data_IF_245762587355
#
_entry.id   IF_245762587355
#
_cell.length_a   1.000
_cell.length_b   1.000
_cell.length_c   1.000
_cell.angle_alpha   90.00
_cell.angle_beta   90.00
_cell.angle_gamma   90.00
#
_symmetry.space_group_name_H-M   'P 1'
#
loop_
_entity.id
_entity.type
_entity.pdbx_description
1 polymer ?
#
# COMPACT_ATOMS: atom_id res chain seq x y z
N UNK A 1 23.97 8.04 14.10
CA UNK A 1 23.23 9.09 13.11
C UNK A 1 23.34 8.47 11.07
N UNK A 2 24.50 7.82 10.96
CA UNK A 2 25.03 7.03 9.49
C UNK A 2 24.51 5.98 9.33
N UNK A 3 23.88 5.31 10.24
CA UNK A 3 23.19 3.51 10.16
C UNK A 3 22.03 4.01 9.76
N UNK A 4 21.30 5.33 10.39
CA UNK A 4 19.50 5.27 9.69
C UNK A 4 19.88 5.90 8.41
N UNK A 5 20.56 6.79 8.39
CA UNK A 5 20.50 7.01 6.94
C UNK A 5 20.68 6.34 5.54
N UNK A 6 21.60 5.05 5.80
CA UNK A 6 21.93 3.84 5.14
C UNK A 6 20.12 3.25 4.94
N UNK A 7 19.93 2.73 6.16
CA UNK A 7 18.46 2.12 5.79
C UNK A 7 17.23 3.18 5.11
N UNK A 8 17.07 4.09 5.26
CA UNK A 8 16.31 5.04 4.61
C UNK A 8 16.78 5.00 3.27
N UNK A 9 18.16 4.93 2.77
CA UNK A 9 18.94 4.92 1.43
C UNK A 9 18.23 3.60 0.60
N UNK A 10 18.42 2.24 1.57
CA UNK A 10 18.64 0.81 1.08
C UNK A 10 16.76 1.01 0.18
N UNK A 11 16.05 1.28 1.79
CA UNK A 11 14.73 1.09 1.83
C UNK A 11 14.35 2.44 0.44
N UNK A 12 14.62 3.40 0.28
CA UNK A 12 13.99 4.31 -0.83
C UNK A 12 14.65 3.70 -2.30
N UNK A 13 15.79 3.32 -2.44
CA UNK A 13 16.37 2.51 -3.44
C UNK A 13 15.83 0.87 -4.21
N UNK A 14 15.09 0.69 -2.79
CA UNK A 14 14.17 -0.79 -3.26
C UNK A 14 12.50 -0.45 -3.64
N UNK A 15 12.82 1.08 -3.31
CA UNK A 15 11.04 1.35 -3.25
C UNK A 15 11.07 1.97 -5.21
N UNK A 16 12.63 2.54 -5.36
CA UNK A 16 12.56 3.18 -7.01
C UNK A 16 12.46 1.79 -8.05
N UNK A 17 13.47 0.73 -7.23
CA UNK A 17 13.12 -0.38 -8.26
C UNK A 17 12.42 -0.88 -8.52
N UNK A 18 10.86 -0.87 -7.91
CA UNK A 18 9.77 -1.64 -8.57
C UNK A 18 9.12 -0.18 -8.86
N UNK A 19 9.77 0.74 -9.57
CA UNK A 19 8.87 2.04 -9.90
C UNK A 19 9.23 2.09 -11.58
N UNK A 20 10.85 1.46 -11.72
CA UNK A 20 10.55 0.73 -13.59
C UNK A 20 9.95 0.15 -14.13
N UNK A 21 8.83 0.80 -15.17
CA UNK A 21 8.28 -0.32 -15.68
C UNK A 21 9.39 -1.14 -16.99
N UNK A 22 9.29 -1.79 -16.56
CA UNK A 22 10.44 -3.34 -17.17
C UNK A 22 9.64 -2.89 -18.92
N UNK A 23 10.31 -2.28 -20.12
CA UNK A 23 10.17 -2.34 -20.78
C UNK A 23 9.99 -3.73 -21.19
N UNK A 24 8.83 -4.23 -21.74
CA UNK A 24 8.48 -5.04 -22.28
C UNK A 24 8.40 -4.47 -23.36
N UNK A 25 9.16 -5.12 -24.67
CA UNK A 25 9.55 -4.88 -25.41
C UNK A 25 7.78 -5.37 -26.26
N UNK A 26 6.64 -4.42 -26.63
CA UNK A 26 5.86 -3.97 -27.04
C UNK A 26 5.81 -5.02 -28.46
N UNK A 27 5.44 -6.21 -28.35
CA UNK A 27 4.76 -7.34 -29.47
C UNK A 27 3.99 -6.16 -30.47
N UNK A 28 4.52 -5.94 -32.25
CA UNK A 28 3.59 -5.27 -32.68
C UNK A 28 1.84 -5.50 -32.67
N UNK A 29 1.30 -4.30 -32.32
CA UNK A 29 0.07 -4.36 -32.06
C UNK A 29 -0.80 -5.18 -33.19
N UNK A 30 -1.62 -6.39 -33.35
CA UNK A 30 -2.68 -6.76 -34.19
C UNK A 30 -3.31 -5.44 -34.31
N UNK A 31 -2.79 -5.43 -35.83
CA UNK A 31 -4.02 -4.36 -36.35
C UNK A 31 -4.77 -5.13 -37.39
N UNK A 32 -5.94 -5.05 -37.57
CA UNK A 32 -7.40 -5.31 -38.02
C UNK A 32 -7.60 -4.38 -39.20
N UNK A 33 -6.61 -4.46 -39.72
CA UNK A 33 -6.94 -3.87 -41.39
C UNK A 33 -7.78 -4.06 -42.54
N UNK A 34 -8.77 -3.20 -43.25
CA UNK A 34 -9.16 -3.42 -43.83
C UNK A 34 -8.83 -4.07 -45.40
N UNK A 35 -7.48 -4.20 -45.76
CA UNK A 35 -6.74 -5.01 -46.40
C UNK A 35 -6.42 -6.42 -46.03
N UNK A 36 -6.56 -6.67 -44.20
CA UNK A 36 -6.75 -8.45 -43.92
C UNK A 36 -8.10 -8.29 -44.34
N UNK A 37 -9.07 -7.68 -43.58
CA UNK A 37 -10.63 -7.89 -43.65
C UNK A 37 -11.08 -8.61 -45.21
N UNK A 38 -10.72 -7.78 -45.88
CA UNK A 38 -11.07 -8.25 -47.44
C UNK A 38 -10.33 -9.50 -47.93
N UNK A 39 -8.86 -9.88 -47.45
CA UNK A 39 -8.47 -10.90 -47.43
C UNK A 39 -8.67 -12.22 -46.53
N UNK A 40 -9.79 -12.07 -45.55
CA UNK A 40 -10.14 -12.75 -45.20
C UNK A 40 -11.51 -12.85 -45.77
N UNK A 41 -12.06 -12.08 -46.16
CA UNK A 41 -13.80 -12.56 -46.68
C UNK A 41 -13.47 -13.14 -48.44
N UNK A 42 -12.32 -12.74 -49.15
CA UNK A 42 -12.39 -13.53 -50.15
C UNK A 42 -11.86 -15.01 -50.00
N UNK A 43 -10.64 -15.01 -48.85
CA UNK A 43 -11.01 -16.45 -48.45
C UNK A 43 -11.75 -17.27 -48.48
N UNK A 44 -12.92 -16.64 -47.30
CA UNK A 44 -14.40 -17.27 -46.83
C UNK A 44 -15.17 -17.43 -48.24
N UNK A 45 -15.37 -16.59 -48.97
CA UNK A 45 -15.94 -16.72 -49.94
C UNK A 45 -15.88 -17.68 -51.13
N UNK A 46 -14.72 -18.02 -51.43
CA UNK A 46 -13.78 -18.93 -51.79
C UNK A 46 -14.48 -20.05 -51.48
N UNK A 47 -14.58 -20.42 -49.95
CA UNK A 47 -14.34 -21.74 -49.29
C UNK A 47 -16.20 -22.00 -49.26
N UNK A 48 -17.01 -21.18 -49.51
CA UNK A 48 -18.51 -20.90 -49.35
C UNK A 48 -19.08 -21.79 -48.27
N UNK A 49 -20.43 -21.75 -48.17
CA UNK A 49 -21.44 -22.92 -47.40
C UNK A 49 -20.49 -22.45 -46.04
N UNK A 50 -21.05 -23.49 -45.24
CA UNK A 50 -20.79 -23.27 -43.20
C UNK A 50 -19.37 -22.79 -43.46
N UNK A 51 -18.00 -23.06 -43.75
CA UNK A 51 -16.55 -23.04 -43.62
C UNK A 51 -16.65 -21.29 -43.93
N UNK A 52 -17.28 -20.74 -44.69
CA UNK A 52 -17.71 -18.96 -45.32
C UNK A 52 -17.88 -18.63 -43.70
N UNK A 53 -19.14 -19.17 -42.93
CA UNK A 53 -19.97 -18.87 -42.00
C UNK A 53 -18.74 -18.73 -40.97
N UNK A 54 -17.95 -19.74 -40.72
CA UNK A 54 -17.04 -19.84 -39.53
C UNK A 54 -16.16 -18.82 -39.50
N UNK A 55 -15.43 -18.82 -40.72
CA UNK A 55 -14.02 -18.19 -40.70
C UNK A 55 -14.07 -16.78 -40.15
N UNK A 56 -15.88 -16.30 -41.05
CA UNK A 56 -16.15 -14.41 -40.59
C UNK A 56 -16.44 -14.53 -39.18
N UNK A 57 -16.97 -15.65 -38.66
CA UNK A 57 -17.31 -15.32 -36.96
C UNK A 57 -16.05 -15.82 -36.29
N UNK A 58 -15.08 -16.75 -36.22
CA UNK A 58 -14.12 -16.88 -35.73
C UNK A 58 -13.11 -14.88 -35.46
N UNK A 59 -13.09 -14.89 -36.92
CA UNK A 59 -12.45 -13.56 -37.00
C UNK A 59 -13.17 -12.44 -36.05
N UNK A 60 -14.39 -12.40 -36.21
CA UNK A 60 -15.46 -11.25 -35.26
C UNK A 60 -15.04 -11.39 -34.12
N UNK A 61 -14.92 -12.88 -33.11
CA UNK A 61 -14.94 -13.37 -32.00
C UNK A 61 -13.50 -12.70 -31.86
N UNK A 62 -12.45 -12.63 -32.27
CA UNK A 62 -10.96 -12.68 -32.35
C UNK A 62 -10.73 -11.35 -32.37
N UNK A 63 -11.45 -10.34 -32.88
CA UNK A 63 -11.51 -9.19 -32.96
C UNK A 63 -12.37 -8.22 -31.72
N UNK A 64 -13.47 -9.22 -31.52
CA UNK A 64 -14.22 -8.58 -29.98
C UNK A 64 -13.05 -9.36 -28.90
N UNK A 65 -12.88 -10.09 -28.42
CA UNK A 65 -11.73 -10.50 -27.63
C UNK A 65 -10.66 -9.64 -27.38
N UNK A 66 -10.14 -9.26 -28.24
CA UNK A 66 -8.75 -8.10 -28.57
C UNK A 66 -9.26 -7.12 -28.32
N UNK A 67 -10.86 -6.41 -28.62
CA UNK A 67 -11.29 -5.23 -27.78
C UNK A 67 -11.19 -5.15 -26.31
N UNK A 68 -12.02 -6.27 -26.03
CA UNK A 68 -11.92 -6.72 -24.34
C UNK A 68 -10.44 -6.41 -23.75
N UNK A 69 -9.70 -7.18 -23.83
CA UNK A 69 -8.33 -7.13 -23.54
C UNK A 69 -7.80 -5.77 -23.17
N UNK A 70 -7.79 -4.94 -24.28
CA UNK A 70 -7.71 -3.86 -24.36
C UNK A 70 -8.77 -2.95 -23.48
N UNK A 71 -10.11 -3.18 -23.02
CA UNK A 71 -10.79 -2.32 -22.20
C UNK A 71 -10.36 -2.83 -20.75
N UNK A 72 -10.25 -4.22 -20.45
CA UNK A 72 -9.67 -5.03 -19.39
C UNK A 72 -7.90 -3.66 -18.64
N UNK A 73 -7.28 -3.76 -19.60
CA UNK A 73 -6.04 -3.01 -19.28
C UNK A 73 -6.62 -1.76 -18.52
N UNK A 74 -6.95 -0.70 -19.36
CA UNK A 74 -7.21 0.14 -19.19
C UNK A 74 -8.68 0.16 -17.50
N UNK A 75 -9.32 -0.81 -17.27
CA UNK A 75 -9.73 -0.76 -15.88
C UNK A 75 -8.78 -1.15 -14.94
N UNK A 76 -7.88 -2.20 -15.33
CA UNK A 76 -7.25 -2.47 -14.22
C UNK A 76 -5.87 -1.58 -13.96
N UNK A 77 -5.82 -0.80 -15.16
CA UNK A 77 -4.34 0.66 -14.72
C UNK A 77 -5.03 1.66 -14.01
N UNK A 78 -6.59 2.29 -14.14
CA UNK A 78 -7.06 2.79 -13.88
C UNK A 78 -7.30 2.61 -12.15
N UNK A 79 -7.82 1.51 -11.63
CA UNK A 79 -7.94 0.51 -10.64
C UNK A 79 -6.97 0.45 -9.47
N UNK A 80 -5.27 0.28 -10.36
CA UNK A 80 -4.28 0.05 -9.65
C UNK A 80 -3.33 1.33 -9.29
N UNK A 81 -4.03 2.42 -10.53
CA UNK A 81 -3.64 4.00 -9.48
C UNK A 81 -4.12 4.27 -8.46
N UNK A 82 -5.51 4.19 -8.30
CA UNK A 82 -6.73 4.91 -7.60
C UNK A 82 -6.32 3.89 -6.14
N UNK A 83 -5.70 2.62 -6.26
CA UNK A 83 -5.56 1.68 -4.93
C UNK A 83 -4.17 2.24 -4.62
N UNK A 84 -2.75 2.53 -5.65
CA UNK A 84 -1.83 3.33 -4.58
C UNK A 84 -1.66 4.30 -4.49
N UNK A 85 -2.62 5.44 -4.81
CA UNK A 85 -2.87 6.50 -4.14
C UNK A 85 -3.46 6.77 -2.91
N UNK A 86 -5.09 5.46 -2.78
CA UNK A 86 -5.31 5.32 -1.59
C UNK A 86 -4.25 4.40 -0.83
N UNK A 87 -4.11 3.78 -0.91
CA UNK A 87 -2.76 3.11 0.51
C UNK A 87 -1.38 4.18 0.56
N UNK A 88 -0.92 5.09 -0.35
CA UNK A 88 -0.57 5.86 -0.04
C UNK A 88 -0.70 7.18 1.16
N UNK A 89 -2.04 7.42 0.92
CA UNK A 89 -2.67 8.13 2.06
C UNK A 89 -2.96 7.51 2.83
N UNK A 90 -3.43 6.49 3.08
CA UNK A 90 -3.39 5.75 4.38
C UNK A 90 -2.24 5.31 5.17
N UNK A 91 -0.91 5.36 4.19
CA UNK A 91 0.10 5.12 5.15
C UNK A 91 0.56 6.36 5.99
N UNK A 92 0.17 7.38 5.22
CA UNK A 92 0.34 9.27 5.35
C UNK A 92 -0.56 9.29 6.75
N UNK A 93 -1.72 9.00 7.23
CA UNK A 93 -2.54 9.27 7.85
C UNK A 93 -2.43 8.33 9.49
N UNK A 94 -1.80 6.71 8.98
CA UNK A 94 -1.34 6.36 10.32
C UNK A 94 -0.34 7.31 10.68
N UNK A 95 0.70 7.71 9.99
CA UNK A 95 1.73 8.72 10.78
C UNK A 95 1.06 9.60 11.87
N UNK A 96 0.25 10.18 10.83
CA UNK A 96 -0.94 11.44 11.92
C UNK A 96 -1.68 10.74 12.96
N UNK A 97 -1.84 9.67 13.32
CA UNK A 97 -3.04 8.95 14.45
C UNK A 97 -2.20 9.61 15.83
N UNK A 98 -3.23 10.49 16.42
CA UNK A 98 -2.97 10.76 17.92
C UNK A 98 -2.30 11.62 18.34
N UNK A 99 -1.17 12.24 17.31
CA UNK A 99 -0.30 13.39 17.01
C UNK A 99 -0.45 14.70 17.75
N UNK A 100 -1.51 14.88 17.62
CA UNK A 100 -2.03 16.46 18.84
C UNK A 100 -2.66 16.13 20.26
N UNK A 101 -3.13 14.87 20.27
CA UNK A 101 -3.51 14.46 21.93
C UNK A 101 -2.30 14.09 22.40
N UNK A 102 -1.16 13.00 21.22
CA UNK A 102 0.22 13.27 22.14
C UNK A 102 0.87 14.19 22.43
N UNK A 103 0.93 15.32 21.98
CA UNK A 103 1.64 16.31 21.86
C UNK A 103 1.08 17.35 23.19
N UNK A 104 -0.50 17.52 23.10
CA UNK A 104 -0.99 18.42 24.54
C UNK A 104 -0.24 17.12 25.65
N UNK A 105 -0.74 16.19 25.57
CA UNK A 105 -0.01 15.41 27.32
C UNK A 105 1.35 16.06 27.14
N UNK A 106 2.03 15.77 26.19
CA UNK A 106 3.62 16.48 26.47
C UNK A 106 3.79 18.28 26.39
N UNK A 107 2.92 18.69 26.54
CA UNK A 107 3.22 20.30 26.81
C UNK A 107 2.27 20.17 28.05
N UNK A 108 1.47 19.37 28.42
CA UNK A 108 0.69 18.74 29.96
C UNK A 108 1.56 18.98 30.82
N UNK A 109 2.66 17.99 30.38
CA UNK A 109 3.54 17.41 31.56
C UNK A 109 4.64 17.84 32.16
N UNK A 110 5.30 18.81 30.49
CA UNK A 110 6.02 19.79 30.66
C UNK A 110 5.90 20.83 31.88
N UNK A 111 4.53 21.29 31.35
CA UNK A 111 4.10 22.60 32.27
C UNK A 111 3.81 21.86 33.70
N UNK A 112 3.66 21.20 33.99
CA UNK A 112 3.75 20.53 35.73
C UNK A 112 4.87 20.72 36.11
N UNK A 113 5.77 19.69 35.33
CA UNK A 113 7.11 19.68 35.97
C UNK A 113 7.88 21.03 36.08
N UNK A 114 7.66 21.61 35.37
CA UNK A 114 8.11 23.08 35.74
C UNK A 114 7.31 23.64 36.96
N UNK A 115 5.97 23.85 36.85
CA UNK A 115 5.20 24.25 37.96
C UNK A 115 5.49 24.00 39.30
N UNK A 116 6.00 22.76 39.70
CA UNK A 116 6.02 21.84 40.44
C UNK A 116 7.48 21.92 40.94
N UNK A 117 8.13 22.07 40.05
CA UNK A 117 10.16 22.47 40.58
C UNK A 117 10.62 22.98 41.69
N UNK A 118 9.95 24.10 41.68
CA UNK A 118 10.47 25.45 42.48
C UNK A 118 10.10 24.95 43.87
N UNK A 119 8.89 24.04 43.90
CA UNK A 119 8.29 23.73 45.37
C UNK A 119 9.16 22.46 45.21
N UNK A 120 9.84 21.64 44.62
CA UNK A 120 10.70 20.48 44.83
C UNK A 120 12.31 20.94 45.50
N UNK A 121 12.64 22.04 44.66
CA UNK A 121 13.68 23.09 44.88
C UNK A 121 13.77 23.20 46.46
N UNK A 122 12.86 24.05 47.15
CA UNK A 122 12.70 24.48 48.06
C UNK A 122 12.21 23.38 49.61
N UNK A 123 11.95 22.34 48.97
CA UNK A 123 11.81 21.22 49.70
C UNK A 123 12.69 20.39 50.23
N UNK A 124 13.72 19.91 48.54
CA UNK A 124 15.34 19.83 49.19
C UNK A 124 16.64 20.69 49.83
N UNK A 125 16.05 21.88 49.38
CA UNK A 125 16.66 23.06 50.29
C UNK A 125 16.59 22.76 51.46
N UNK A 126 15.27 23.32 52.08
CA UNK A 126 14.86 22.87 53.84
C UNK A 126 15.37 21.75 54.37
N UNK A 127 15.20 20.67 53.55
CA UNK A 127 15.86 19.09 54.13
C UNK A 127 17.46 19.29 54.49
N UNK A 128 18.20 19.91 53.40
CA UNK A 128 19.49 20.06 53.08
C UNK A 128 20.01 21.08 54.95
N UNK A 129 19.13 21.74 55.19
CA UNK A 129 19.60 23.24 56.20
C UNK A 129 19.16 22.32 57.34
N UNK A 130 18.02 21.56 57.24
CA UNK A 130 17.80 20.48 58.95
C UNK A 130 18.98 19.50 59.04
N UNK A 131 19.28 19.04 58.10
CA UNK A 131 20.69 18.12 58.24
C UNK A 131 21.59 19.28 58.84
N UNK A 132 21.97 20.50 58.07
CA UNK A 132 22.62 21.12 58.22
C UNK A 132 22.47 21.72 60.31
N UNK A 133 21.87 21.98 60.49
CA UNK A 133 20.90 22.59 61.95
C UNK A 133 21.39 21.23 62.97
N UNK A 134 20.82 20.00 62.75
CA UNK A 134 21.00 18.70 63.31
C UNK A 134 23.11 18.37 63.63
N UNK A 135 23.81 18.79 62.65
CA UNK A 135 25.26 18.43 62.77
C UNK A 135 25.97 19.96 63.80
N UNK A 136 24.81 21.40 63.49
CA UNK A 136 25.08 22.38 64.93
C UNK A 136 24.55 22.15 66.35
N UNK A 137 23.97 20.46 66.56
CA UNK A 137 23.15 20.90 67.31
C UNK A 137 22.19 21.43 68.19
N UNK A 138 21.79 22.56 67.10
CA UNK A 138 20.88 23.45 67.47
C UNK A 138 19.46 22.91 67.21
N UNK A 139 18.39 22.11 68.77
CA UNK A 139 17.37 21.37 68.83
C UNK A 139 16.07 22.56 68.23
N UNK A 140 16.14 24.13 68.39
CA UNK A 140 15.21 24.82 68.06
C UNK A 140 14.96 24.83 66.83
N UNK A 141 16.34 25.53 66.13
CA UNK A 141 15.96 25.09 64.67
C UNK A 141 15.61 24.63 63.90
N UNK A 142 16.15 22.86 64.34
CA UNK A 142 16.10 21.73 63.65
C UNK A 142 14.68 21.47 63.55
N UNK A 143 14.09 21.83 65.30
CA UNK A 143 12.48 21.27 64.89
C UNK A 143 11.63 22.65 63.82
N UNK A 144 11.96 24.15 64.36
CA UNK A 144 11.06 24.59 63.46
C UNK A 144 11.06 24.27 61.76
N UNK A 145 12.18 23.96 61.29
CA UNK A 145 12.69 23.98 59.90
C UNK A 145 12.13 22.82 59.65
N UNK A 146 11.81 21.37 60.68
CA UNK A 146 11.35 20.12 60.50
C UNK A 146 9.32 20.31 60.32
N UNK A 147 8.89 20.85 61.14
CA UNK A 147 7.61 21.09 60.91
C UNK A 147 7.38 22.24 59.88
N UNK A 148 8.21 23.09 58.87
CA UNK A 148 7.96 23.73 57.83
C UNK A 148 7.67 22.32 56.73
N UNK A 149 9.16 21.61 56.73
CA UNK A 149 8.97 20.39 55.88
C UNK A 149 8.43 19.84 56.11
N UNK A 150 7.48 19.18 57.02
CA UNK A 150 6.08 18.55 57.28
C UNK A 150 4.62 19.33 56.45
N UNK A 151 4.60 20.51 56.52
CA UNK A 151 3.93 21.27 55.81
C UNK A 151 4.01 20.92 54.36
N UNK A 152 4.97 21.24 54.01
CA UNK A 152 5.63 21.28 52.58
C UNK A 152 5.38 19.81 52.20
N UNK A 153 5.29 18.61 53.03
CA UNK A 153 5.22 17.42 52.38
C UNK A 153 4.17 16.72 51.51
N UNK A 154 2.85 17.26 51.75
CA UNK A 154 2.04 17.00 51.32
C UNK A 154 1.81 17.64 50.09
N UNK A 155 1.78 18.70 50.07
CA UNK A 155 2.17 19.62 48.11
C UNK A 155 3.49 18.94 47.39
N UNK A 156 4.67 18.39 48.00
CA UNK A 156 5.14 17.95 47.23
C UNK A 156 4.73 16.27 46.82
N UNK A 157 4.33 15.80 47.52
CA UNK A 157 3.57 14.36 47.34
C UNK A 157 2.25 14.53 46.46
N UNK A 158 1.81 15.83 46.24
CA UNK A 158 0.79 16.19 45.50
C UNK A 158 1.00 16.38 43.85
N UNK A 159 1.83 17.05 44.03
CA UNK A 159 2.98 17.33 42.91
C UNK A 159 3.60 16.24 42.24
N UNK A 160 3.85 15.61 42.82
CA UNK A 160 4.35 14.09 41.88
C UNK A 160 3.46 13.54 41.88
N UNK A 161 2.16 13.31 42.44
CA UNK A 161 0.95 12.24 41.75
C UNK A 161 0.67 13.15 40.63
N UNK A 162 0.56 14.64 40.41
CA UNK A 162 0.34 15.03 39.47
C UNK A 162 1.18 14.60 37.88
N UNK A 163 2.32 14.79 38.22
CA UNK A 163 3.38 14.33 36.97
C UNK A 163 3.56 13.30 36.70
N UNK A 164 3.28 11.99 38.12
CA UNK A 164 2.94 11.00 37.52
C UNK A 164 1.95 10.24 36.82
N UNK A 165 0.65 11.01 37.15
CA UNK A 165 -0.31 10.53 36.49
C UNK A 165 -0.37 11.35 34.68
N UNK A 166 0.03 12.32 34.35
CA UNK A 166 0.28 13.09 33.59
C UNK A 166 1.33 11.93 32.23
N UNK A 167 2.46 11.41 33.26
CA UNK A 167 3.61 10.95 32.52
C UNK A 167 2.87 8.91 32.24
N UNK A 168 1.63 9.03 32.95
CA UNK A 168 1.01 7.41 32.72
C UNK A 168 0.23 7.63 31.91
N UNK A 169 -0.86 8.75 31.17
CA UNK A 169 -1.53 9.56 30.51
C UNK A 169 -0.84 9.09 29.11
N UNK A 170 0.34 10.17 28.76
CA UNK A 170 1.43 9.88 27.72
C UNK A 170 1.54 8.71 27.55
N UNK A 171 2.23 7.57 28.64
CA UNK A 171 2.85 6.70 28.20
C UNK A 171 1.56 5.58 27.11
N UNK A 172 0.55 5.59 27.85
CA UNK A 172 -0.98 4.92 27.56
C UNK A 172 -1.32 5.29 26.30
N UNK A 173 -1.20 6.99 25.92
CA UNK A 173 -1.54 7.25 24.38
C UNK A 173 -0.65 6.96 23.81
N UNK A 174 0.72 7.00 23.99
CA UNK A 174 1.91 6.40 23.20
C UNK A 174 1.46 4.85 22.67
N UNK A 175 1.05 4.05 23.29
CA UNK A 175 0.73 2.81 23.69
C UNK A 175 -0.06 2.29 22.74
N UNK A 176 -1.71 3.21 22.89
CA UNK A 176 -2.38 3.17 21.88
C UNK A 176 -2.50 3.12 20.60
N UNK A 177 -1.66 4.23 20.39
CA UNK A 177 -0.98 5.09 19.16
C UNK A 177 -0.02 3.94 18.04
N UNK A 178 0.23 2.94 18.71
CA UNK A 178 1.64 2.04 18.52
C UNK A 178 0.49 0.95 17.93
N UNK A 179 -0.42 0.06 19.12
CA UNK A 179 -0.95 -0.61 18.58
C UNK A 179 -2.12 0.02 17.45
N UNK A 180 -2.93 0.73 17.36
CA UNK A 180 -3.70 1.30 16.04
C UNK A 180 -2.84 1.35 14.95
N UNK A 181 -1.69 1.94 14.80
CA UNK A 181 -0.53 1.42 14.06
C UNK A 181 -0.16 0.13 13.44
N UNK A 182 0.10 -0.27 14.43
CA UNK A 182 0.30 -1.75 14.33
C UNK A 182 -0.95 -2.33 12.66
N UNK A 183 -2.12 -2.65 14.21
CA UNK A 183 -2.82 -3.13 13.59
C UNK A 183 -3.68 -2.60 11.96
N UNK A 184 -3.55 -0.88 11.59
CA UNK A 184 -3.47 -0.36 10.27
C UNK A 184 -2.77 -1.01 9.25
N UNK A 185 -1.15 -1.08 9.89
CA UNK A 185 0.06 -1.98 8.91
C UNK A 185 -0.66 -3.48 8.56
N UNK A 186 -0.48 -4.03 9.83
CA UNK A 186 -1.13 -5.64 9.47
C UNK A 186 -2.20 -5.61 8.39
N UNK A 187 -3.09 -5.23 8.93
CA UNK A 187 -4.58 -5.49 7.61
C UNK A 187 -3.59 -4.45 5.96
N UNK A 188 -3.05 -3.46 5.73
CA UNK A 188 -2.89 -3.36 4.84
C UNK A 188 -1.41 -4.59 4.09
N UNK A 189 -1.01 -4.97 5.32
CA UNK A 189 0.36 -5.97 4.16
C UNK A 189 -0.64 -7.57 4.17
N UNK A 190 -1.38 -7.35 4.18
CA UNK A 190 -2.94 -8.42 3.19
C UNK A 190 -3.21 -7.88 1.61
N UNK A 191 -2.64 -6.83 1.05
CA UNK A 191 -2.11 -6.86 0.26
C UNK A 191 -1.07 -7.37 -0.79
N UNK A 192 -0.17 -7.84 0.05
CA UNK A 192 1.46 -8.51 -0.89
C UNK A 192 1.17 -9.85 -1.06
N UNK A 193 0.22 -11.00 -0.69
CA UNK A 193 -0.16 -11.91 -1.95
C UNK A 193 -0.99 -11.63 -3.14
N UNK A 194 -1.48 -10.33 -2.79
CA UNK A 194 -2.61 -9.97 -4.37
C UNK A 194 -1.46 -9.46 -5.46
N UNK A 195 -0.59 -8.67 -4.93
CA UNK A 195 0.92 -8.35 -5.70
C UNK A 195 1.59 -9.12 -6.41
N UNK A 196 1.51 -10.11 -5.20
CA UNK A 196 2.70 -11.29 -6.04
C UNK A 196 1.51 -12.27 -7.11
N UNK A 197 0.30 -12.26 -7.06
CA UNK A 197 -0.45 -12.82 -7.48
C UNK A 197 -0.62 -12.46 -8.89
N UNK A 198 -0.68 -10.71 -8.69
CA UNK A 198 -0.65 -10.24 -10.39
C UNK A 198 0.15 -10.30 -11.05
N UNK A 199 2.02 -10.22 -10.52
CA UNK A 199 3.04 -10.67 -10.77
C UNK A 199 3.09 -12.46 -11.93
N UNK A 200 2.41 -12.81 -10.84
CA UNK A 200 2.11 -14.32 -11.83
C UNK A 200 1.61 -14.50 -12.82
N UNK A 201 0.34 -13.42 -13.05
CA UNK A 201 -0.37 -13.68 -14.32
C UNK A 201 0.11 -12.80 -15.37
N UNK A 202 0.47 -11.85 -14.71
CA UNK A 202 1.85 -10.83 -15.75
C UNK A 202 2.36 -11.89 -16.39
N UNK A 203 3.36 -12.67 -15.93
CA UNK A 203 4.11 -12.86 -16.54
C UNK A 203 3.35 -14.40 -16.92
N UNK A 204 2.76 -14.93 -16.61
CA UNK A 204 1.61 -16.14 -17.45
C UNK A 204 1.23 -15.55 -19.00
N UNK A 205 1.08 -14.47 -18.89
CA UNK A 205 0.32 -13.68 -20.46
C UNK A 205 1.45 -13.64 -21.19
N UNK A 206 2.90 -13.62 -20.78
CA UNK A 206 3.92 -13.10 -21.78
C UNK A 206 4.25 -14.26 -22.86
N UNK A 207 4.07 -15.49 -22.55
CA UNK A 207 3.82 -16.68 -23.75
C UNK A 207 3.25 -16.47 -24.51
N UNK A 208 1.82 -16.65 -24.25
CA UNK A 208 0.26 -16.33 -24.81
C UNK A 208 0.78 -15.06 -25.60
N UNK A 209 1.08 -13.84 -25.10
CA UNK A 209 1.57 -12.53 -26.46
C UNK A 209 2.36 -12.61 -27.10
N UNK A 210 3.34 -13.89 -26.66
CA UNK A 210 4.52 -13.81 -28.26
C UNK A 210 4.04 -15.08 -29.09
N UNK A 211 2.97 -15.78 -28.71
CA UNK A 211 2.60 -17.22 -29.75
C UNK A 211 1.71 -16.24 -30.66
N UNK A 212 0.94 -15.23 -30.23
CA UNK A 212 -0.36 -14.39 -31.12
C UNK A 212 0.60 -13.89 -31.76
N UNK A 213 1.49 -13.07 -31.30
CA UNK A 213 1.97 -12.49 -32.75
C UNK A 213 2.59 -13.26 -34.02
N UNK A 214 2.72 -14.62 -33.53
CA UNK A 214 3.37 -15.69 -34.46
C UNK A 214 1.89 -16.44 -35.48
N UNK A 215 1.38 -16.51 -34.26
CA UNK A 215 -0.07 -16.62 -35.17
C UNK A 215 -0.70 -16.01 -36.06
N UNK A 216 -1.11 -14.87 -35.35
CA UNK A 216 -0.94 -13.53 -36.12
C UNK A 216 -0.36 -13.55 -37.87
N UNK A 217 1.31 -13.84 -37.85
CA UNK A 217 1.58 -13.61 -39.30
C UNK A 217 1.17 -14.75 -39.87
N UNK A 218 1.16 -16.38 -39.02
CA UNK A 218 0.41 -17.18 -39.95
C UNK A 218 -0.62 -17.26 -40.49
N UNK A 219 -1.90 -16.63 -39.85
CA UNK A 219 -3.05 -16.54 -40.18
C UNK A 219 -2.97 -15.06 -41.27
N UNK A 220 -2.09 -14.15 -41.49
CA UNK A 220 -2.30 -13.15 -42.79
C UNK A 220 -1.36 -14.06 -43.76
N UNK A 221 -0.80 -14.89 -43.54
CA UNK A 221 0.14 -15.74 -44.46
C UNK A 221 -1.40 -16.69 -45.73
N UNK A 222 -1.93 -17.43 -43.88
CA UNK A 222 -2.46 -18.60 -44.74
C UNK A 222 -3.95 -17.63 -45.16
N UNK A 223 -4.43 -16.48 -45.22
CA UNK A 223 -5.58 -15.92 -45.96
C UNK A 223 -4.93 -15.27 -46.96
N UNK A 224 -3.77 -14.78 -47.30
CA UNK A 224 -2.99 -14.34 -48.39
C UNK A 224 -3.20 -15.36 -49.69
N UNK A 225 -2.72 -16.53 -49.16
CA UNK A 225 -2.98 -17.68 -50.06
C UNK A 225 -4.26 -18.32 -49.91
N UNK A 226 -4.97 -17.80 -49.82
CA UNK A 226 -6.71 -18.22 -49.84
C UNK A 226 -7.02 -19.69 -49.44
N UNK A 227 -6.00 -20.10 -48.27
CA UNK A 227 -5.75 -21.25 -47.54
C UNK A 227 -7.13 -21.63 -46.19
N UNK A 228 -8.43 -21.67 -46.40
CA UNK A 228 -9.67 -21.57 -45.38
C UNK A 228 -9.12 -22.59 -44.43
N UNK A 229 -8.78 -23.87 -44.60
CA UNK A 229 -8.63 -24.75 -43.45
C UNK A 229 -7.43 -24.19 -42.78
N UNK A 230 -6.59 -23.97 -43.21
CA UNK A 230 -5.46 -23.51 -42.30
C UNK A 230 -5.65 -21.59 -41.50
N UNK A 231 -6.77 -21.00 -42.16
CA UNK A 231 -7.08 -20.22 -41.87
C UNK A 231 -7.87 -20.05 -40.70
N UNK A 232 -8.61 -20.94 -40.48
CA UNK A 232 -9.49 -21.48 -39.83
C UNK A 232 -9.00 -22.08 -38.01
N UNK A 233 -7.91 -22.75 -38.73
CA UNK A 233 -7.13 -23.26 -37.60
C UNK A 233 -6.00 -21.99 -36.60
N UNK A 234 -5.58 -21.28 -37.82
CA UNK A 234 -4.67 -19.84 -37.33
C UNK A 234 -5.68 -19.19 -36.64
N UNK A 235 -7.04 -19.08 -36.76
CA UNK A 235 -8.24 -18.42 -35.93
C UNK A 235 -8.18 -19.16 -34.90
N UNK A 236 -8.47 -20.14 -34.86
CA UNK A 236 -9.02 -21.15 -33.77
C UNK A 236 -7.32 -20.97 -32.62
N UNK A 237 -6.41 -21.30 -33.20
CA UNK A 237 -5.09 -20.90 -32.20
C UNK A 237 -5.37 -19.63 -31.25
N UNK A 238 -5.43 -18.44 -32.62
CA UNK A 238 -5.47 -16.81 -31.79
C UNK A 238 -6.69 -16.69 -31.11
N UNK A 239 -7.86 -17.38 -31.00
CA UNK A 239 -8.88 -17.37 -30.20
C UNK A 239 -8.24 -17.95 -28.98
N UNK A 240 -7.76 -19.49 -28.85
CA UNK A 240 -8.09 -20.14 -27.72
C UNK A 240 -6.25 -19.36 -26.64
N UNK A 241 -5.53 -18.50 -27.51
CA UNK A 241 -4.30 -17.53 -26.97
C UNK A 241 -5.08 -16.05 -25.95
N UNK A 242 -5.88 -15.86 -26.69
CA UNK A 242 -6.50 -14.71 -26.75
C UNK A 242 -7.39 -14.69 -25.39
N UNK A 243 -8.34 -15.66 -25.24
CA UNK A 243 -9.01 -16.38 -23.94
C UNK A 243 -8.12 -16.45 -22.86
N UNK A 244 -6.88 -17.04 -22.93
CA UNK A 244 -6.06 -17.10 -21.92
C UNK A 244 -5.60 -15.98 -21.27
N UNK A 245 -5.36 -14.82 -22.24
CA UNK A 245 -5.17 -13.45 -22.02
C UNK A 245 -6.19 -12.90 -21.23
N UNK A 246 -7.47 -13.22 -21.35
CA UNK A 246 -8.39 -12.54 -21.11
C UNK A 246 -8.98 -13.02 -19.90
N UNK A 247 -8.90 -14.42 -19.73
CA UNK A 247 -8.65 -14.83 -18.00
C UNK A 247 -8.36 -14.76 -17.00
N UNK A 248 -6.86 -14.25 -17.72
CA UNK A 248 -5.77 -13.55 -16.62
C UNK A 248 -6.16 -11.90 -16.07
N UNK A 249 -6.42 -11.53 -17.31
CA UNK A 249 -6.95 -10.08 -17.19
C UNK A 249 -8.44 -9.82 -16.17
N UNK A 250 -8.98 -10.72 -16.14
CA UNK A 250 -9.83 -10.90 -15.35
C UNK A 250 -9.52 -11.20 -13.91
N UNK A 251 -8.64 -11.95 -13.89
CA UNK A 251 -8.28 -12.20 -12.27
C UNK A 251 -7.28 -11.36 -12.00
N UNK A 252 -6.25 -10.48 -12.78
CA UNK A 252 -5.75 -9.75 -12.11
C UNK A 252 -7.05 -8.26 -11.57
N UNK A 253 -7.91 -7.93 -12.37
CA UNK A 253 -8.73 -7.10 -11.80
C UNK A 253 -9.66 -7.14 -10.74
N UNK A 254 -9.55 -8.60 -10.63
CA UNK A 254 -10.68 -9.46 -9.58
C UNK A 254 -9.24 -9.19 -7.67
N UNK A 255 -8.19 -9.14 -8.33
CA UNK A 255 -6.89 -8.85 -7.19
C UNK A 255 -7.12 -7.41 -6.86
N UNK A 256 -7.04 -6.99 -7.78
CA UNK A 256 -6.61 -4.95 -7.66
C UNK A 256 -8.74 -4.75 -7.15
N UNK A 257 -9.49 -5.16 -7.04
CA UNK A 257 -11.04 -5.16 -6.34
C UNK A 257 -10.48 -5.76 -4.95
N UNK A 258 -9.84 -6.69 -4.61
CA UNK A 258 -9.31 -6.97 -3.78
C UNK A 258 -8.53 -6.21 -2.50
N UNK A 259 -7.70 -5.73 -3.57
CA UNK A 259 -6.54 -4.89 -3.05
C UNK A 259 -7.52 -3.59 -2.52
N UNK A 260 -8.33 -3.08 -3.06
CA UNK A 260 -9.17 -2.04 -2.67
C UNK A 260 -10.06 -2.21 -1.35
N UNK A 261 -10.57 -3.57 -1.47
CA UNK A 261 -11.36 -4.12 -0.18
C UNK A 261 -10.21 -3.40 0.92
N UNK A 262 -9.23 -4.15 0.87
CA UNK A 262 -8.33 -4.14 1.90
C UNK A 262 -7.58 -3.01 2.61
N UNK A 263 -7.78 -1.89 1.70
CA UNK A 263 -7.72 -0.66 1.79
C UNK A 263 -8.75 0.10 2.63
N UNK A 264 -9.98 -0.35 2.16
CA UNK A 264 -11.01 0.46 2.65
C UNK A 264 -11.29 0.08 4.10
N UNK A 265 -10.83 -1.27 4.62
CA UNK A 265 -10.69 -1.98 5.70
C UNK A 265 -10.12 -1.47 6.70
N UNK A 266 -8.45 -0.71 6.12
CA UNK A 266 -7.40 -0.33 6.81
C UNK A 266 -8.09 1.44 7.02
N UNK A 267 -8.28 1.79 6.27
CA UNK A 267 -9.01 2.87 6.28
C UNK A 267 -10.49 3.18 7.81
N UNK A 268 -10.46 2.22 7.77
CA UNK A 268 -11.98 2.15 8.56
C UNK A 268 -11.13 2.33 10.30
N UNK A 269 -10.14 1.84 10.28
CA UNK A 269 -9.26 1.66 11.70
C UNK A 269 -8.80 2.98 11.59
N UNK A 270 -8.76 3.71 10.49
CA UNK A 270 -8.13 5.73 10.92
C UNK A 270 -9.46 6.63 10.61
N UNK A 271 -10.58 6.08 10.72
CA UNK A 271 -11.37 6.23 11.65
C UNK A 271 -11.79 6.76 13.16
#
# INVERSE_FOLDING_TARGET
MMLKRLWFSILAMVLLLTLTPIPFANAAAIEFTDSVQAQLNATADRAGGTVRSKLKKQYDDFKSERKQVMDWDDRISSLRYANEAKASETRKRISEIDKDKIRRLEDQLQAAKSKYQPLFDTYSALNKQIAAAKKLKDKSLSKMLQSQAGGMKILVALGREDIRNKQAALTAAKKERTSKAAKVRSILSEIDPYKSKIKGDKSAMTTPNKLMTTEWKNFKAAVKANESARTSDALSRLLTLSGQILAKKKSIHTYEQKIESVISRANAQLR
#
